data_IF_251183810177
#
_entry.id   IF_251183810177
#
_cell.length_a   1.000
_cell.length_b   1.000
_cell.length_c   1.000
_cell.angle_alpha   90.00
_cell.angle_beta   90.00
_cell.angle_gamma   90.00
#
_symmetry.space_group_name_H-M   'P 1'
#
loop_
_entity.id
_entity.type
_entity.pdbx_description
1 polymer ?
#
# COMPACT_ATOMS: atom_id res chain seq x y z
N UNK A 1 10.66 24.01 23.77
CA UNK A 1 11.39 22.74 24.34
C UNK A 1 10.29 21.85 22.95
N UNK A 2 11.51 21.49 22.06
CA UNK A 2 10.62 20.31 20.79
C UNK A 2 10.31 19.43 21.12
N UNK A 3 8.94 18.76 21.01
CA UNK A 3 8.11 18.10 21.32
C UNK A 3 8.98 16.66 20.39
N UNK A 4 9.59 15.52 21.16
CA UNK A 4 10.40 14.44 20.44
C UNK A 4 8.97 13.76 20.14
N UNK A 5 8.26 13.69 19.33
CA UNK A 5 6.54 12.73 18.70
C UNK A 5 7.96 12.00 17.98
N UNK A 6 7.43 11.17 17.22
CA UNK A 6 7.71 9.73 16.16
C UNK A 6 7.68 10.67 14.73
N UNK A 7 8.32 10.87 14.34
CA UNK A 7 7.97 11.25 12.75
C UNK A 7 7.01 10.87 12.14
N UNK A 8 6.20 11.91 11.64
CA UNK A 8 5.03 11.63 10.76
C UNK A 8 4.89 10.66 9.27
N UNK A 9 4.37 10.15 8.58
CA UNK A 9 4.28 9.54 7.56
C UNK A 9 5.02 10.80 6.39
N UNK A 10 4.76 12.05 6.69
CA UNK A 10 4.98 13.21 5.66
C UNK A 10 6.50 13.15 5.30
N UNK A 11 7.18 13.53 7.18
CA UNK A 11 8.49 13.85 7.05
C UNK A 11 9.17 12.65 6.83
N UNK A 12 8.73 11.09 7.03
CA UNK A 12 9.37 10.23 6.03
C UNK A 12 9.46 10.21 4.59
N UNK A 13 8.29 10.63 4.21
CA UNK A 13 7.95 10.87 2.43
C UNK A 13 9.08 11.68 2.17
N UNK A 14 8.80 13.30 2.74
CA UNK A 14 10.08 13.89 2.66
C UNK A 14 11.44 14.05 2.50
N UNK A 15 12.00 12.77 3.25
CA UNK A 15 13.47 12.23 3.41
C UNK A 15 13.56 11.41 2.41
N UNK A 16 12.27 10.47 1.97
CA UNK A 16 12.36 9.19 0.84
C UNK A 16 12.98 10.02 -0.38
N UNK A 17 13.71 8.80 -1.04
CA UNK A 17 14.21 8.58 -2.75
C UNK A 17 12.75 8.35 -3.85
N UNK A 18 12.03 9.36 -4.45
CA UNK A 18 10.96 8.65 -5.32
C UNK A 18 11.41 8.44 -6.32
N UNK A 19 11.44 6.96 -7.06
CA UNK A 19 12.29 6.41 -7.97
C UNK A 19 11.38 6.87 -9.74
N UNK A 20 12.29 7.19 -10.35
CA UNK A 20 11.68 8.01 -11.76
C UNK A 20 10.60 9.52 -11.62
N UNK A 21 10.81 9.77 -10.41
CA UNK A 21 9.65 11.26 -10.31
C UNK A 21 10.96 12.02 -9.93
N UNK A 22 10.91 13.51 -10.31
CA UNK A 22 11.47 13.93 -9.25
C UNK A 22 10.46 14.35 -7.45
N UNK A 23 11.77 14.88 -7.32
CA UNK A 23 11.25 14.55 -5.13
C UNK A 23 10.08 16.08 -5.54
N UNK A 24 9.12 16.10 -5.22
CA UNK A 24 8.08 17.42 -4.84
C UNK A 24 8.43 18.35 -3.93
N UNK A 25 9.06 19.57 -4.17
CA UNK A 25 9.21 20.34 -3.25
C UNK A 25 8.23 20.16 -1.71
N UNK A 26 9.16 20.56 -0.80
CA UNK A 26 8.55 20.35 0.88
C UNK A 26 7.42 20.98 1.21
N UNK A 27 7.24 22.30 0.34
CA UNK A 27 6.08 22.93 0.12
C UNK A 27 4.88 22.59 -0.54
N UNK A 28 4.82 21.56 -1.42
CA UNK A 28 3.93 20.75 -2.00
C UNK A 28 3.31 19.40 -1.61
N UNK A 29 3.03 19.59 -0.32
CA UNK A 29 2.67 18.50 0.43
C UNK A 29 1.32 17.76 -0.21
N UNK A 30 1.40 16.37 0.02
CA UNK A 30 0.00 15.66 -0.26
C UNK A 30 -0.55 15.52 0.69
N UNK A 31 -2.52 14.97 0.26
CA UNK A 31 -3.14 15.31 1.12
C UNK A 31 -3.46 14.16 2.14
N UNK A 32 -2.58 12.95 1.78
CA UNK A 32 -2.99 11.97 2.76
C UNK A 32 -1.26 11.40 2.57
N UNK A 33 -0.93 10.10 3.22
CA UNK A 33 0.75 9.43 3.28
C UNK A 33 -0.13 7.77 3.65
N UNK A 34 0.26 6.88 2.88
CA UNK A 34 0.24 5.58 2.74
C UNK A 34 1.33 4.91 3.51
N UNK A 35 2.00 4.30 4.23
CA UNK A 35 2.77 3.06 4.39
C UNK A 35 2.21 1.86 4.14
N UNK A 36 3.10 0.90 3.85
CA UNK A 36 2.63 -0.54 3.18
C UNK A 36 3.91 -1.05 3.71
N UNK A 37 3.42 -2.32 4.36
CA UNK A 37 4.93 -3.62 4.44
C UNK A 37 3.76 -5.00 4.04
N UNK A 38 4.53 -6.13 3.09
CA UNK A 38 4.26 -7.39 3.67
C UNK A 38 5.41 -7.92 3.94
N UNK A 39 5.08 -9.22 4.86
CA UNK A 39 5.53 -10.21 5.65
C UNK A 39 5.65 -11.72 4.75
N UNK A 40 6.50 -12.25 5.02
CA UNK A 40 6.11 -13.78 4.26
C UNK A 40 7.42 -14.97 5.16
N UNK A 41 7.33 -15.64 6.11
CA UNK A 41 7.44 -16.80 6.77
C UNK A 41 7.42 -18.00 5.71
N UNK A 42 9.01 -19.04 5.88
CA UNK A 42 8.55 -20.01 5.00
C UNK A 42 7.62 -20.88 5.64
N UNK A 43 6.50 -21.87 5.73
CA UNK A 43 6.03 -22.33 6.70
C UNK A 43 6.75 -23.73 7.32
N UNK A 44 6.38 -23.51 8.82
CA UNK A 44 7.39 -24.17 9.98
C UNK A 44 6.25 -25.14 10.15
N UNK A 45 6.35 -26.44 9.45
CA UNK A 45 5.30 -27.32 9.50
C UNK A 45 3.81 -27.40 9.40
N UNK A 46 3.13 -28.76 9.24
CA UNK A 46 1.75 -28.98 8.62
C UNK A 46 0.53 -28.44 9.14
N UNK A 47 0.91 -27.36 9.95
CA UNK A 47 -0.38 -26.73 10.89
C UNK A 47 -1.14 -25.71 9.69
N UNK A 48 -0.64 -25.72 8.90
CA UNK A 48 -1.92 -24.51 7.83
C UNK A 48 -1.86 -23.06 8.22
N UNK A 49 -1.54 -22.54 9.06
CA UNK A 49 -1.69 -21.22 9.75
C UNK A 49 -0.92 -20.13 9.16
N UNK A 50 -1.80 -18.86 9.00
CA UNK A 50 -1.47 -17.81 8.29
C UNK A 50 0.36 -17.56 8.09
N UNK A 51 1.15 -17.47 6.88
CA UNK A 51 2.58 -17.65 6.94
C UNK A 51 3.54 -16.23 7.13
N UNK A 52 2.33 -15.01 7.15
CA UNK A 52 3.02 -13.67 7.03
C UNK A 52 2.22 -12.96 7.83
N UNK A 53 2.36 -11.65 7.23
CA UNK A 53 1.06 -10.77 7.37
C UNK A 53 1.18 -9.49 6.80
N UNK A 54 0.16 -8.66 6.54
CA UNK A 54 0.20 -6.83 5.87
C UNK A 54 0.00 -6.06 6.35
N UNK A 55 1.07 -4.95 6.33
CA UNK A 55 0.81 -3.91 7.81
C UNK A 55 0.49 -2.50 6.80
N UNK A 56 -0.21 -1.85 7.08
CA UNK A 56 -1.00 -0.52 6.48
C UNK A 56 -0.61 0.59 7.58
N UNK A 57 -0.33 1.87 7.51
CA UNK A 57 -0.86 2.92 8.06
C UNK A 57 -1.31 4.03 7.10
N UNK A 58 -2.02 4.55 7.36
CA UNK A 58 -2.58 5.84 6.45
C UNK A 58 -2.51 7.18 7.53
N UNK A 59 -2.29 7.89 7.17
CA UNK A 59 -2.14 9.36 7.56
C UNK A 59 -2.87 10.63 7.24
N UNK A 60 -3.17 11.72 7.43
CA UNK A 60 -3.77 13.39 6.92
C UNK A 60 -2.06 14.09 6.81
N UNK A 61 -2.32 14.58 5.60
CA UNK A 61 -1.20 15.73 5.74
C UNK A 61 -0.65 16.18 7.42
N UNK A 62 -1.28 16.30 7.97
CA UNK A 62 -1.15 16.89 9.39
C UNK A 62 -0.78 15.99 10.71
N UNK A 63 -0.74 14.68 10.09
CA UNK A 63 0.05 13.47 10.72
C UNK A 63 -1.12 12.55 11.44
N UNK A 64 -2.40 13.36 11.64
CA UNK A 64 -4.18 12.47 12.08
C UNK A 64 -3.80 11.27 11.32
N UNK A 65 -4.42 10.22 12.39
CA UNK A 65 -4.64 8.76 11.94
C UNK A 65 -5.90 8.66 10.67
N UNK A 66 -5.61 8.20 10.27
CA UNK A 66 -6.71 7.52 9.08
C UNK A 66 -7.13 6.35 9.28
N UNK A 67 -5.87 5.46 9.20
CA UNK A 67 -6.50 3.50 9.04
C UNK A 67 -4.53 3.23 9.69
N UNK A 68 -5.07 2.51 10.36
CA UNK A 68 -3.63 1.49 10.81
C UNK A 68 -4.29 -0.58 10.79
N UNK A 69 -3.51 -0.52 10.10
CA UNK A 69 -4.49 -2.60 9.46
C UNK A 69 -2.98 -3.69 9.87
N UNK A 70 -3.18 -4.64 10.51
CA UNK A 70 -2.63 -5.65 10.87
C UNK A 70 -2.95 -6.74 10.47
N UNK A 71 -3.17 -7.59 9.73
CA UNK A 71 -3.51 -8.48 8.92
C UNK A 71 -2.70 -9.70 8.46
N UNK A 72 -2.82 -10.87 9.77
CA UNK A 72 -2.41 -12.11 8.69
C UNK A 72 -3.06 -12.80 7.57
N UNK A 73 -1.62 -12.92 7.32
CA UNK A 73 -1.98 -13.06 5.87
C UNK A 73 -1.05 -14.51 5.54
N UNK A 74 -1.39 -15.12 4.66
CA UNK A 74 -0.65 -16.56 3.56
C UNK A 74 -0.54 -15.57 2.06
N UNK A 75 0.87 -15.82 1.93
CA UNK A 75 1.35 -15.71 0.33
C UNK A 75 2.17 -16.71 0.38
N UNK A 76 2.48 -17.10 -1.40
CA UNK A 76 3.80 -17.92 -1.71
C UNK A 76 5.22 -17.49 -1.36
N UNK A 77 5.02 -15.91 -1.41
CA UNK A 77 6.51 -15.18 -1.56
C UNK A 77 5.84 -13.78 -1.01
N UNK A 78 7.51 -13.69 -0.69
CA UNK A 78 7.74 -11.90 0.04
C UNK A 78 7.11 -10.87 -1.07
N UNK A 79 7.31 -11.11 -1.81
CA UNK A 79 6.51 -10.24 -3.59
C UNK A 79 5.14 -10.27 -3.26
N UNK A 80 4.58 -11.15 -3.18
CA UNK A 80 2.97 -11.43 -3.05
C UNK A 80 2.77 -10.50 -2.17
N UNK A 81 3.40 -10.48 -0.55
CA UNK A 81 2.84 -9.93 0.41
C UNK A 81 3.02 -8.77 0.19
N UNK A 82 4.19 -7.78 -0.17
CA UNK A 82 4.56 -6.51 -0.67
C UNK A 82 3.35 -6.09 -1.50
N UNK A 83 2.84 -6.89 -2.47
CA UNK A 83 1.72 -6.38 -3.44
C UNK A 83 0.67 -6.26 -3.12
N UNK A 84 -0.20 -7.05 -2.44
CA UNK A 84 -0.94 -7.28 -1.86
C UNK A 84 -1.44 -6.27 -0.79
N UNK A 85 0.26 -6.09 0.03
CA UNK A 85 -0.21 -4.93 1.36
C UNK A 85 -0.57 -3.62 0.74
N UNK A 86 0.17 -3.37 -0.52
CA UNK A 86 -0.20 -2.06 -1.08
C UNK A 86 -1.25 -2.19 -1.98
N UNK A 87 -1.87 -2.93 -2.57
CA UNK A 87 -3.27 -3.03 -2.76
C UNK A 87 -4.59 -3.08 -1.93
N UNK A 88 -4.36 -3.61 -0.56
CA UNK A 88 -4.91 -3.27 0.54
C UNK A 88 -5.10 -1.55 0.85
N UNK A 89 -3.81 -1.13 1.09
CA UNK A 89 -3.44 -0.09 1.66
C UNK A 89 -4.49 1.23 1.05
N UNK A 90 -4.27 0.79 -0.80
CA UNK A 90 -4.42 1.99 -1.22
C UNK A 90 -5.95 1.58 -1.93
N UNK A 91 -6.63 0.36 -1.70
CA UNK A 91 -8.21 0.42 -1.49
C UNK A 91 -9.10 0.86 -0.34
N UNK A 92 -8.41 0.63 0.98
CA UNK A 92 -8.36 1.14 2.10
C UNK A 92 -8.69 2.91 1.83
N UNK A 93 -7.56 3.61 1.18
CA UNK A 93 -7.62 4.75 0.74
C UNK A 93 -8.34 5.56 0.36
N UNK A 94 -8.30 4.42 -0.97
CA UNK A 94 -9.52 5.34 -1.80
C UNK A 94 -11.28 5.02 -1.78
N UNK A 95 -11.35 4.69 -0.33
CA UNK A 95 -12.93 4.22 0.35
C UNK A 95 -12.69 5.87 1.17
N UNK A 96 -11.72 6.11 1.90
CA UNK A 96 -12.11 7.12 2.52
C UNK A 96 -11.46 9.09 2.23
N UNK A 97 -10.53 8.91 0.88
CA UNK A 97 -10.20 9.95 0.42
C UNK A 97 -10.91 10.55 -0.27
N UNK A 98 -10.92 11.94 -0.28
CA UNK A 98 -11.92 12.41 -1.84
C UNK A 98 -11.07 11.80 -3.18
N UNK A 99 -11.79 11.68 -4.31
CA UNK A 99 -11.34 11.39 -5.32
C UNK A 99 -10.11 12.15 -6.03
N UNK A 100 -10.09 13.82 -5.33
CA UNK A 100 -9.20 14.17 -6.17
C UNK A 100 -7.86 14.52 -5.03
N UNK A 101 -7.94 13.50 -4.26
CA UNK A 101 -6.79 13.36 -3.03
C UNK A 101 -5.40 13.33 -3.78
N UNK A 102 -4.28 13.62 -3.35
CA UNK A 102 -2.43 13.45 -4.07
C UNK A 102 -2.38 13.28 -2.80
N UNK A 103 -1.82 11.89 -3.51
CA UNK A 103 -1.03 10.99 -2.27
C UNK A 103 0.45 10.31 -2.06
N UNK A 104 1.09 10.35 -0.91
CA UNK A 104 2.30 10.05 -0.76
C UNK A 104 2.30 8.84 -0.55
N UNK A 105 3.16 7.19 -1.28
CA UNK A 105 3.28 6.49 -0.59
C UNK A 105 4.87 5.85 -0.14
N UNK A 106 5.08 5.39 1.13
CA UNK A 106 5.90 5.02 1.33
C UNK A 106 6.09 3.00 1.32
N UNK A 107 7.05 2.83 0.86
CA UNK A 107 7.08 1.11 0.37
C UNK A 107 8.50 0.58 0.80
N UNK A 108 8.78 -0.75 0.74
CA UNK A 108 10.36 -0.56 1.13
C UNK A 108 10.74 -1.97 0.29
N UNK A 109 10.01 -1.85 -0.94
CA UNK A 109 10.62 -2.75 -1.84
C UNK A 109 11.24 -2.00 -3.19
N UNK A 110 12.13 -2.84 -3.03
CA UNK A 110 13.15 -2.24 -4.33
C UNK A 110 12.05 -1.82 -5.51
N UNK A 111 11.45 -2.90 -6.23
CA UNK A 111 10.67 -2.48 -7.74
C UNK A 111 9.92 -2.03 -7.81
N UNK A 112 8.78 -2.52 -6.76
CA UNK A 112 7.27 -1.81 -5.85
C UNK A 112 7.30 -0.21 -6.15
N UNK A 113 7.96 0.20 -5.28
CA UNK A 113 7.88 1.77 -5.59
C UNK A 113 8.21 2.69 -7.41
N UNK A 114 9.60 1.99 -7.86
CA UNK A 114 9.36 2.04 -9.21
C UNK A 114 8.56 1.69 -10.09
N UNK A 115 8.00 0.44 -10.01
CA UNK A 115 7.12 -0.14 -10.92
C UNK A 115 5.63 1.35 -10.21
N UNK A 116 5.10 1.64 -9.64
CA UNK A 116 3.66 2.54 -9.48
C UNK A 116 4.22 3.74 -9.56
N UNK A 117 5.59 4.30 -9.36
CA UNK A 117 5.57 5.69 -10.20
C UNK A 117 6.14 5.84 -11.87
N UNK A 118 6.30 4.48 -12.59
CA UNK A 118 6.30 3.99 -13.90
C UNK A 118 5.16 4.01 -14.47
N UNK A 119 4.10 3.89 -14.06
CA UNK A 119 2.58 3.15 -14.34
C UNK A 119 1.81 4.43 -14.16
N UNK A 120 2.20 5.72 -12.90
CA UNK A 120 1.80 7.31 -12.93
C UNK A 120 2.07 7.96 -14.30
N UNK A 121 3.47 7.74 -14.59
CA UNK A 121 3.86 7.74 -15.47
C UNK A 121 3.80 8.12 -16.92
N UNK A 122 3.42 6.55 -17.43
CA UNK A 122 2.69 6.42 -18.56
C UNK A 122 1.03 6.35 -18.26
N UNK A 123 0.58 6.40 -17.52
CA UNK A 123 -1.17 6.93 -17.92
C UNK A 123 -1.20 8.75 -18.04
N UNK A 124 -0.06 9.37 -17.35
CA UNK A 124 -0.21 10.71 -17.87
C UNK A 124 0.59 11.45 -19.28
N UNK A 125 1.35 10.57 -19.74
CA UNK A 125 2.01 11.07 -20.66
C UNK A 125 2.09 9.10 -21.98
N UNK A 126 1.93 9.10 -22.75
CA UNK A 126 1.85 8.19 -23.31
C UNK A 126 2.91 7.58 -24.66
N UNK A 127 3.95 8.80 -24.48
CA UNK A 127 5.73 8.38 -24.79
C UNK A 127 6.62 8.25 -23.58
N UNK A 128 6.25 8.45 -22.24
CA UNK A 128 7.15 8.25 -21.40
C UNK A 128 7.62 6.51 -21.49
N UNK A 129 8.83 6.14 -21.51
CA UNK A 129 9.48 5.44 -21.58
C UNK A 129 10.10 5.47 -20.16
N UNK A 130 9.93 4.28 -19.47
CA UNK A 130 10.50 4.14 -18.08
C UNK A 130 12.20 3.88 -18.32
N UNK A 131 13.14 4.32 -17.40
CA UNK A 131 14.25 3.71 -17.58
C UNK A 131 15.09 2.81 -17.63
N UNK A 132 13.52 1.89 -16.45
CA UNK A 132 13.92 0.42 -16.49
C UNK A 132 12.47 -0.20 -16.68
N UNK A 133 12.28 -1.39 -17.31
CA UNK A 133 11.02 -1.54 -17.85
C UNK A 133 10.55 -2.10 -16.05
N UNK A 134 9.21 -2.06 -16.33
CA UNK A 134 7.96 -2.41 -15.17
C UNK A 134 8.46 -3.77 -15.87
N UNK A 135 8.76 -4.18 -14.14
CA UNK A 135 8.92 -5.67 -13.79
C UNK A 135 8.09 -6.14 -12.90
N UNK A 136 6.79 -7.05 -13.01
CA UNK A 136 5.66 -7.03 -11.95
C UNK A 136 5.91 -9.22 -12.04
N UNK A 137 6.02 -9.11 -10.89
CA UNK A 137 6.25 -10.50 -10.47
C UNK A 137 4.91 -11.28 -11.25
N UNK A 138 4.64 -12.84 -11.99
CA UNK A 138 4.09 -13.10 -11.96
C UNK A 138 2.96 -13.45 -11.31
N UNK A 139 3.24 -13.88 -10.16
CA UNK A 139 2.28 -14.33 -9.13
C UNK A 139 1.76 -13.05 -8.45
N UNK A 140 2.11 -11.84 -8.46
CA UNK A 140 1.42 -10.61 -8.11
C UNK A 140 0.31 -9.82 -9.11
N UNK A 141 0.11 -10.34 -10.36
CA UNK A 141 -0.20 -9.96 -11.49
C UNK A 141 -1.81 -9.00 -11.03
N UNK A 142 -2.78 -10.05 -10.34
CA UNK A 142 -4.29 -9.72 -9.80
C UNK A 142 -3.82 -8.33 -8.73
N UNK A 143 -2.83 -8.17 -7.71
CA UNK A 143 -2.60 -7.37 -7.16
C UNK A 143 -2.53 -5.99 -7.93
N UNK A 144 -1.03 -5.90 -8.80
CA UNK A 144 -0.80 -4.90 -9.90
C UNK A 144 -2.01 -4.44 -10.66
N UNK A 145 -3.01 -5.56 -11.08
CA UNK A 145 -3.95 -4.66 -11.62
C UNK A 145 -5.12 -4.41 -10.57
N UNK A 146 -4.78 -4.57 -9.68
CA UNK A 146 -5.71 -3.76 -8.58
C UNK A 146 -4.80 -2.40 -7.95
N UNK A 147 -3.50 -2.31 -8.16
CA UNK A 147 -3.02 -0.89 -7.33
C UNK A 147 -3.23 -0.29 -8.56
N UNK A 148 -3.15 -0.41 -9.95
CA UNK A 148 -3.03 0.31 -11.53
C UNK A 148 -4.58 1.08 -11.52
N UNK A 149 -5.57 0.38 -10.57
CA UNK A 149 -6.85 1.37 -10.71
C UNK A 149 -7.17 1.96 -9.91
N UNK A 150 -6.26 1.26 -8.35
CA UNK A 150 -6.78 2.64 -7.03
C UNK A 150 -5.87 3.47 -7.14
N UNK A 151 -4.43 3.77 -8.34
CA UNK A 151 -3.69 4.71 -8.99
C UNK A 151 -4.73 5.75 -9.61
N UNK A 152 -5.92 5.00 -10.34
CA UNK A 152 -6.88 5.64 -11.06
C UNK A 152 -7.83 6.95 -9.98
N UNK A 153 -8.16 6.49 -8.85
CA UNK A 153 -8.57 7.63 -8.03
C UNK A 153 -8.78 8.23 -7.70
N UNK A 154 -7.08 8.71 -7.60
CA UNK A 154 -6.10 9.71 -6.94
C UNK A 154 -5.39 10.70 -8.10
N UNK A 155 -5.90 11.92 -7.79
CA UNK A 155 -5.42 13.43 -8.40
C UNK A 155 -4.02 13.20 -9.12
N UNK A 156 -3.05 12.64 -7.73
CA UNK A 156 -1.61 12.01 -8.04
C UNK A 156 -1.66 11.34 -6.78
N UNK A 157 -0.57 10.60 -7.44
CA UNK A 157 0.08 9.82 -6.21
C UNK A 157 1.58 9.25 -6.57
N UNK A 158 2.07 9.44 -5.79
CA UNK A 158 3.69 9.54 -5.82
C UNK A 158 4.26 8.05 -4.68
N UNK A 159 5.27 7.14 -5.53
CA UNK A 159 5.79 5.98 -4.35
C UNK A 159 6.74 6.50 -3.54
N UNK A 160 7.85 6.63 -3.01
CA UNK A 160 8.83 6.54 -1.76
C UNK A 160 9.66 6.11 -1.16
N UNK A 161 10.90 5.38 -1.35
CA UNK A 161 11.41 4.21 -0.84
C UNK A 161 11.70 4.47 0.08
N UNK A 162 11.33 3.51 1.09
CA UNK A 162 11.98 4.10 2.36
C UNK A 162 12.53 2.36 3.28
N UNK A 163 13.21 2.99 3.93
CA UNK A 163 13.95 1.44 4.78
C UNK A 163 13.05 0.69 5.28
N UNK A 164 13.24 -0.84 5.26
CA UNK A 164 12.42 -1.68 6.68
C UNK A 164 12.33 -1.18 7.85
N UNK A 165 13.35 -0.51 8.35
CA UNK A 165 13.39 -0.80 9.90
C UNK A 165 13.17 1.04 9.85
N UNK A 166 12.82 1.25 8.90
CA UNK A 166 12.05 2.80 9.36
C UNK A 166 10.51 2.95 8.82
N UNK A 167 10.09 2.04 8.50
CA UNK A 167 8.88 1.69 8.27
C UNK A 167 7.89 1.54 9.01
N UNK A 168 6.72 2.78 9.26
CA UNK A 168 5.77 2.04 10.44
C UNK A 168 4.93 1.03 10.05
N UNK A 169 4.45 0.59 9.08
CA UNK A 169 3.85 -0.89 8.65
C UNK A 169 5.08 -1.93 9.14
N UNK A 170 5.99 -2.34 8.96
CA UNK A 170 6.67 -2.86 8.90
C UNK A 170 6.50 -4.16 10.02
N UNK A 171 6.28 -3.38 11.72
CA UNK A 171 5.88 -3.92 12.95
C UNK A 171 4.77 -4.88 12.81
N UNK A 172 3.81 -4.28 12.06
CA UNK A 172 2.32 -4.31 11.88
C UNK A 172 2.38 -5.98 10.99
N UNK A 173 2.88 -5.94 9.61
CA UNK A 173 3.38 -6.56 9.24
C UNK A 173 4.28 -8.25 10.19
N UNK A 174 4.89 -8.28 10.17
CA UNK A 174 5.87 -8.98 10.94
C UNK A 174 5.61 -9.90 12.76
N UNK A 175 4.27 -8.91 12.97
CA UNK A 175 3.93 -9.07 14.39
C UNK A 175 1.78 -9.32 13.92
N UNK A 176 1.49 -9.57 13.13
CA UNK A 176 0.30 -9.49 12.57
C UNK A 176 -0.66 -9.95 14.37
N UNK A 177 -0.38 -11.18 14.82
CA UNK A 177 -1.11 -11.54 16.16
C UNK A 177 -1.17 -10.82 17.16
N UNK A 178 -0.11 -10.33 17.07
CA UNK A 178 0.21 -9.01 18.49
C UNK A 178 -0.46 -7.62 18.66
N UNK A 179 -1.04 -7.49 16.49
CA UNK A 179 -1.22 -6.01 16.61
C UNK A 179 -2.80 -6.08 15.78
N UNK A 180 -3.57 -7.46 15.87
CA UNK A 180 -4.69 -7.60 15.11
C UNK A 180 -5.98 -6.71 16.15
N UNK A 181 -5.71 -5.89 16.92
CA UNK A 181 -6.55 -5.05 17.96
C UNK A 181 -6.42 -4.12 17.34
N UNK A 182 -5.21 -3.82 16.36
CA UNK A 182 -5.58 -1.89 15.44
C UNK A 182 -5.80 -2.07 14.36
N UNK A 183 -6.42 -3.12 13.83
CA UNK A 183 -7.39 -3.36 13.00
C UNK A 183 -8.82 -2.66 12.73
N UNK A 184 -8.83 -1.37 11.76
CA UNK A 184 -9.79 -0.33 11.90
C UNK A 184 -10.78 -0.78 10.95
N UNK A 185 -10.57 -1.77 10.19
CA UNK A 185 -11.45 -2.49 9.09
C UNK A 185 -11.01 -4.07 8.97
N UNK A 186 -11.67 -5.15 9.79
CA UNK A 186 -11.13 -5.95 9.72
C UNK A 186 -12.02 -7.50 8.34
N UNK A 187 -13.15 -6.63 8.40
CA UNK A 187 -13.61 -7.16 6.81
C UNK A 187 -13.39 -6.63 5.69
N UNK A 188 -12.34 -5.59 5.82
CA UNK A 188 -12.04 -5.41 4.31
C UNK A 188 -10.89 -5.90 3.81
N UNK A 189 -10.14 -6.59 4.89
CA UNK A 189 -8.85 -7.29 4.41
C UNK A 189 -8.73 -8.68 3.69
N UNK A 190 -10.25 -9.41 3.39
CA UNK A 190 -10.35 -10.46 2.52
C UNK A 190 -10.26 -9.95 1.20
N UNK A 191 -8.69 -9.41 0.55
CA UNK A 191 -8.50 -9.52 -0.55
C UNK A 191 -8.46 -11.35 -0.93
N UNK A 192 -8.61 -11.48 -2.26
CA UNK A 192 -8.91 -13.24 -3.06
C UNK A 192 -7.52 -13.63 -2.81
N UNK A 193 -7.79 -14.89 -2.12
CA UNK A 193 -6.78 -16.29 -1.70
C UNK A 193 -6.00 -16.12 -3.37
N UNK A 194 -6.99 -16.81 -4.22
CA UNK A 194 -6.42 -17.34 -5.65
C UNK A 194 -6.75 -16.25 -6.75
N UNK A 195 -5.83 -15.83 -7.40
CA UNK A 195 -6.27 -15.00 -8.37
C UNK A 195 -6.15 -15.38 -9.63
N UNK A 196 -6.28 -17.19 -9.76
CA UNK A 196 -6.72 -17.67 -10.99
C UNK A 196 -8.04 -18.24 -10.66
N UNK A 197 -8.86 -18.27 -9.85
CA UNK A 197 -10.08 -18.91 -8.97
C UNK A 197 -10.85 -18.09 -10.29
N UNK A 198 -10.98 -18.00 -11.22
CA UNK A 198 -11.53 -17.82 -12.89
C UNK A 198 -12.88 -16.93 -13.11
N UNK A 199 -12.84 -16.10 -11.87
CA UNK A 199 -13.16 -14.24 -11.76
C UNK A 199 -11.79 -12.96 -12.61
N UNK A 200 -11.61 -12.89 -13.58
CA UNK A 200 -11.03 -11.90 -13.75
C UNK A 200 -11.25 -10.27 -13.10
N UNK A 201 -12.00 -10.53 -12.37
CA UNK A 201 -12.84 -9.26 -11.46
C UNK A 201 -12.12 -8.70 -10.48
N UNK A 202 -11.62 -7.63 -10.47
CA UNK A 202 -10.80 -7.53 -9.59
C UNK A 202 -12.26 -6.92 -8.76
N UNK A 203 -10.97 -6.94 -7.22
CA UNK A 203 -12.27 -6.21 -6.07
C UNK A 203 -13.04 -5.30 -6.22
N UNK A 204 -14.17 -5.15 -6.18
CA UNK A 204 -15.23 -4.45 -6.19
C UNK A 204 -14.53 -2.80 -5.42
N UNK A 205 -14.81 -1.90 -5.79
CA UNK A 205 -14.26 -0.30 -5.20
C UNK A 205 -14.47 -0.22 -3.46
N UNK A 206 -13.97 -0.23 -2.46
CA UNK A 206 -14.55 -0.47 -1.46
C UNK A 206 -15.43 0.88 -1.31
N UNK A 207 -15.72 1.88 -2.31
CA UNK A 207 -16.81 3.24 -1.65
C UNK A 207 -17.75 2.44 -2.23
N UNK A 208 -18.10 1.72 -3.09
CA UNK A 208 -19.66 1.18 -3.11
C UNK A 208 -19.82 0.11 -2.23
N UNK A 209 -19.21 -0.75 -1.05
CA UNK A 209 -19.76 -1.16 -0.02
C UNK A 209 -20.11 -0.07 1.21
N UNK A 210 -19.98 1.04 0.90
CA UNK A 210 -20.43 1.81 2.37
C UNK A 210 -21.69 1.80 2.25
N UNK A 211 -22.89 1.94 0.75
CA UNK A 211 -24.02 2.04 0.86
C UNK A 211 -25.00 0.90 1.70
N UNK A 212 -24.17 -0.01 2.71
CA UNK A 212 -25.14 -1.16 2.84
C UNK A 212 -24.59 -1.15 4.56
N UNK A 213 -23.86 -0.36 4.72
CA UNK A 213 -24.04 -0.45 6.49
C UNK A 213 -24.11 0.16 7.38
N UNK A 214 -25.51 1.13 6.82
CA UNK A 214 -26.43 2.37 7.20
C UNK A 214 -27.91 1.92 7.19
N UNK A 215 -28.36 0.65 7.65
CA UNK A 215 -29.67 0.27 8.24
C UNK A 215 -29.71 0.07 9.28
#
# INVERSE_FOLDING_TARGET
>A
MAAYGRPTLRDLFDEAPTPHIAHPPRTHHRDFYLATDGSYRAPRGADGGPNGGLGVVIETRDGERVARLSVPNSTPDNNVAEYRALHLGLDVLSARAPENARVGVLIDHDDLAGNVNAAVLSGRDAGFEPTHPVSVPHDTGLHWRGIEARIRDFAEIRAARIRSGHNPAHPLANAPDQYAHVNDEPDRCVLPEDPLSGDDRYPPPSRANRGEASD
#
